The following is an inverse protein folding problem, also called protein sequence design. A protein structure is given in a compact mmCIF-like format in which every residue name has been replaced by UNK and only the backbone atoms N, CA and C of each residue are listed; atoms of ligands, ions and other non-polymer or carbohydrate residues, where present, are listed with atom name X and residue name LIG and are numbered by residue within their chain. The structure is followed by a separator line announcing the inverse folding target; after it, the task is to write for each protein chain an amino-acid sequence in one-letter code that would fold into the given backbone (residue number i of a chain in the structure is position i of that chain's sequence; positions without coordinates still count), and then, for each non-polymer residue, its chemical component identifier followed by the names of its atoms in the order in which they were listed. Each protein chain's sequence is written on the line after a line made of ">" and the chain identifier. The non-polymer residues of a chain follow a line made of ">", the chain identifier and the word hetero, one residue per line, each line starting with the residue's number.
data_IF_634394017722
#
_entry.id   IF_634394017722
#
_cell.length_a   1.000
_cell.length_b   1.000
_cell.length_c   1.000
_cell.angle_alpha   90.00
_cell.angle_beta   90.00
_cell.angle_gamma   90.00
#
_symmetry.space_group_name_H-M   'P 1'
#
loop_
_entity.id
_entity.type
_entity.pdbx_description
1 polymer ?
#
# COMPACT_ATOMS: atom_id res chain seq x y z
N UNK A 1 19.80 -7.33 -18.63
CA UNK A 1 19.25 -6.50 -17.63
C UNK A 1 18.69 -8.03 -17.33
N UNK A 2 17.92 -8.36 -15.85
CA UNK A 2 17.35 -9.46 -15.43
C UNK A 2 15.50 -8.72 -15.00
N UNK A 3 14.73 -9.58 -15.44
CA UNK A 3 13.27 -9.24 -14.68
C UNK A 3 13.77 -10.10 -13.11
N UNK A 4 12.54 -9.21 -12.53
CA UNK A 4 12.09 -9.48 -11.23
C UNK A 4 10.28 -9.78 -11.29
N UNK A 5 10.17 -10.87 -10.61
CA UNK A 5 8.25 -10.63 -10.26
C UNK A 5 7.94 -10.52 -9.19
N UNK A 6 7.64 -9.19 -9.15
CA UNK A 6 6.63 -8.85 -8.04
C UNK A 6 5.48 -9.70 -7.51
N UNK A 7 5.52 -10.24 -6.01
CA UNK A 7 4.03 -10.53 -5.66
C UNK A 7 3.97 -9.94 -4.78
N UNK A 8 2.57 -9.47 -4.26
CA UNK A 8 2.27 -8.29 -3.71
C UNK A 8 2.01 -8.73 -1.89
N UNK A 9 2.53 -8.10 -1.31
CA UNK A 9 1.92 -8.17 0.37
C UNK A 9 0.68 -8.68 0.58
N UNK A 10 0.22 -7.89 -0.23
CA UNK A 10 -1.41 -7.09 0.54
C UNK A 10 -1.99 -6.08 -0.18
N UNK A 11 -3.13 -5.21 -0.37
CA UNK A 11 -3.51 -4.23 -0.37
C UNK A 11 -3.92 -3.12 0.00
N UNK A 12 -3.92 -1.67 -0.56
CA UNK A 12 -3.91 -0.34 -0.20
C UNK A 12 -5.41 0.15 -0.17
N UNK A 13 -5.57 0.24 0.79
CA UNK A 13 -7.76 0.91 1.10
C UNK A 13 -7.66 1.95 1.81
N UNK A 14 -8.64 2.58 1.20
CA UNK A 14 -8.88 3.89 1.31
C UNK A 14 -7.77 5.07 0.52
N UNK A 15 -7.29 6.37 1.10
CA UNK A 15 -6.66 7.22 0.34
C UNK A 15 -7.43 7.84 -0.65
N UNK A 16 -6.66 8.05 -2.13
CA UNK A 16 -7.68 8.99 -2.96
C UNK A 16 -8.21 7.70 -3.92
N UNK A 17 -9.12 8.42 -4.88
CA UNK A 17 -9.41 8.06 -5.85
C UNK A 17 -8.61 8.27 -7.42
N UNK A 18 -8.37 10.13 -6.78
CA UNK A 18 -7.34 10.75 -7.80
C UNK A 18 -6.34 10.82 -7.52
N UNK A 19 -4.89 10.86 -7.70
CA UNK A 19 -3.18 11.16 -7.32
C UNK A 19 -3.40 12.40 -7.70
N UNK A 20 -4.10 13.26 -7.37
CA UNK A 20 -3.79 15.00 -6.59
C UNK A 20 -2.97 15.25 -5.90
N UNK A 21 -1.71 16.29 -6.00
CA UNK A 21 -0.93 16.56 -5.09
C UNK A 21 -1.94 18.25 -4.44
N UNK A 22 -2.06 18.03 -3.38
CA UNK A 22 -2.92 18.93 -2.28
C UNK A 22 -2.43 18.54 -0.72
N UNK A 23 -0.81 18.70 -0.89
CA UNK A 23 -0.02 18.83 0.44
C UNK A 23 -0.12 17.52 0.94
N UNK A 24 -0.78 16.11 0.50
CA UNK A 24 -0.87 15.15 1.39
C UNK A 24 -0.98 14.58 2.88
N UNK A 25 -1.42 15.79 3.38
CA UNK A 25 -1.24 15.81 4.67
C UNK A 25 -2.87 15.34 5.52
N UNK A 26 -3.42 14.78 5.02
CA UNK A 26 -5.03 14.88 5.00
C UNK A 26 -5.93 13.43 4.88
N UNK A 27 -5.39 12.70 4.14
CA UNK A 27 -5.91 11.31 4.29
C UNK A 27 -5.20 10.20 4.71
N UNK A 28 -6.26 9.11 4.80
CA UNK A 28 -5.61 8.02 5.68
C UNK A 28 -5.77 6.42 4.70
N UNK A 29 -4.83 5.95 4.57
CA UNK A 29 -5.10 4.65 3.75
C UNK A 29 -4.76 3.53 4.78
N UNK A 30 -4.82 2.60 4.26
CA UNK A 30 -4.84 1.00 5.41
C UNK A 30 -4.15 -0.01 4.35
N UNK A 31 -2.95 -0.49 4.85
CA UNK A 31 -2.38 -1.59 4.28
C UNK A 31 -2.62 -2.71 4.90
N UNK A 32 -3.73 -3.45 4.03
CA UNK A 32 -3.80 -4.95 4.98
C UNK A 32 -3.61 -5.91 3.73
N UNK A 33 -2.64 -6.85 4.46
CA UNK A 33 -1.82 -7.76 4.09
C UNK A 33 -2.66 -8.39 4.07
N UNK A 34 -2.38 -9.92 3.03
CA UNK A 34 -3.44 -11.37 2.98
C UNK A 34 -2.83 -12.14 4.24
N UNK A 35 -3.91 -11.98 4.75
CA UNK A 35 -3.37 -13.00 5.86
C UNK A 35 -3.43 -14.59 5.74
N UNK A 36 -3.91 -14.55 4.35
CA UNK A 36 -3.39 -16.18 3.86
C UNK A 36 -2.13 -16.87 4.18
N UNK A 37 -1.27 -15.57 4.14
CA UNK A 37 0.05 -15.88 3.61
C UNK A 37 1.23 -15.17 4.84
N UNK A 38 0.88 -14.19 4.89
CA UNK A 38 1.36 -13.21 5.79
C UNK A 38 0.37 -13.09 7.65
N UNK A 39 1.50 -13.67 8.92
CA UNK A 39 1.00 -13.73 9.82
C UNK A 39 1.41 -12.30 10.89
N UNK A 40 1.08 -12.13 12.18
CA UNK A 40 0.92 -10.45 12.64
C UNK A 40 2.46 -10.86 12.95
N UNK A 41 3.68 -11.69 12.69
CA UNK A 41 5.25 -11.76 12.84
C UNK A 41 5.82 -10.51 11.66
N UNK A 42 4.92 -10.84 10.42
CA UNK A 42 5.65 -10.05 9.43
C UNK A 42 5.75 -8.63 9.61
N UNK A 43 4.85 -8.14 10.87
CA UNK A 43 4.32 -6.49 10.93
C UNK A 43 5.68 -6.52 12.58
N UNK A 44 6.67 -7.12 12.35
CA UNK A 44 7.07 -6.78 14.17
C UNK A 44 8.00 -5.64 14.25
N UNK A 45 7.89 -4.99 15.44
CA UNK A 45 9.23 -3.94 15.42
C UNK A 45 8.63 -2.43 14.39
N UNK A 46 7.33 -2.77 13.41
CA UNK A 46 7.33 -1.64 13.12
C UNK A 46 6.72 -0.59 13.73
N UNK A 47 6.10 -0.89 14.97
CA UNK A 47 5.51 0.29 15.88
C UNK A 47 6.71 0.74 16.61
N UNK A 48 8.20 0.53 16.64
CA UNK A 48 9.41 1.18 16.39
C UNK A 48 9.46 2.19 15.54
N UNK A 49 9.19 2.59 14.38
CA UNK A 49 9.35 3.53 13.39
C UNK A 49 7.69 4.52 13.18
N UNK A 50 8.36 5.79 13.22
CA UNK A 50 7.18 6.49 12.83
C UNK A 50 6.92 6.81 11.02
N UNK A 51 7.57 6.30 10.46
CA UNK A 51 7.91 6.50 9.12
C UNK A 51 7.49 5.17 8.15
N UNK A 52 6.83 5.10 6.91
CA UNK A 52 7.38 3.64 6.35
C UNK A 52 7.26 4.27 4.45
N UNK A 53 8.09 3.59 3.92
CA UNK A 53 8.02 3.96 2.60
C UNK A 53 7.62 2.75 2.43
N UNK A 54 6.22 3.14 1.04
CA UNK A 54 5.55 1.70 0.82
C UNK A 54 5.58 1.75 -0.85
N UNK A 55 6.08 0.83 -1.27
CA UNK A 55 5.83 0.57 -2.75
C UNK A 55 4.74 0.14 -3.28
N UNK A 56 3.42 0.65 -3.50
CA UNK A 56 2.10 0.15 -4.07
C UNK A 56 2.41 0.04 -5.83
N UNK A 57 1.21 -0.89 -6.14
CA UNK A 57 0.98 -0.10 -7.69
C UNK A 57 -0.21 0.27 -7.76
N UNK A 58 -0.55 1.29 -8.13
CA UNK A 58 -1.71 2.17 -8.26
C UNK A 58 -2.69 1.78 -9.44
N UNK A 59 -3.45 0.54 -9.28
CA UNK A 59 -4.29 0.54 -10.61
C UNK A 59 -5.13 1.48 -11.02
N UNK A 60 -4.88 2.37 -12.34
CA UNK A 60 -5.74 3.27 -12.88
C UNK A 60 -7.23 3.08 -12.61
N UNK A 61 -8.28 3.45 -11.63
CA UNK A 61 -9.52 2.66 -11.62
C UNK A 61 -10.16 2.97 -12.92
N UNK A 62 -10.30 2.08 -13.77
CA UNK A 62 -10.78 2.06 -15.35
C UNK A 62 -12.01 2.00 -15.62
N UNK A 63 -12.44 2.14 -14.39
CA UNK A 63 -13.92 2.20 -14.43
C UNK A 63 -14.27 3.41 -14.79
N UNK A 64 -15.12 3.50 -16.14
CA UNK A 64 -16.49 4.66 -16.36
C UNK A 64 -17.28 4.85 -15.21
N UNK A 65 -17.39 6.22 -14.39
CA UNK A 65 -17.60 6.86 -13.62
C UNK A 65 -19.68 6.29 -14.10
#
# INVERSE_FOLDING_TARGET
>A
MRTIVVEPFGTVVGGRVKAVDDDWNIEQALIRPDRTRFGSESLAGLDAFSHLEVVFRSIASILPR
#
